data_IF_513024176639
#
_entry.id   IF_513024176639
#
_cell.length_a   1.000
_cell.length_b   1.000
_cell.length_c   1.000
_cell.angle_alpha   90.00
_cell.angle_beta   90.00
_cell.angle_gamma   90.00
#
_symmetry.space_group_name_H-M   'P 1'
#
loop_
_entity.id
_entity.type
_entity.pdbx_description
1 polymer ?
#
# COMPACT_ATOMS: atom_id res chain seq x y z
N UNK A 1 16.71 -4.87 14.74
CA UNK A 1 15.83 -4.65 13.90
C UNK A 1 14.34 -4.04 15.19
N UNK A 2 14.14 -2.45 14.84
CA UNK A 2 12.75 -1.48 16.24
C UNK A 2 11.90 -2.12 15.33
N UNK A 3 10.72 -2.16 16.68
CA UNK A 3 9.47 -2.90 16.19
C UNK A 3 9.01 -1.93 15.27
N UNK A 4 8.76 -0.56 15.17
CA UNK A 4 8.18 -0.09 13.80
C UNK A 4 8.74 -0.21 12.81
N UNK A 5 10.16 -0.60 12.98
CA UNK A 5 10.29 -1.03 11.36
C UNK A 5 10.05 -2.62 11.07
N UNK A 6 9.68 -2.95 11.97
CA UNK A 6 8.94 -4.46 11.91
C UNK A 6 7.70 -4.64 11.21
N UNK A 7 6.78 -3.68 12.20
CA UNK A 7 5.56 -3.02 11.75
C UNK A 7 5.47 -2.70 10.43
N UNK A 8 6.20 -1.98 9.45
CA UNK A 8 6.25 -1.51 8.42
C UNK A 8 6.52 -2.13 7.36
N UNK A 9 7.66 -3.74 7.59
CA UNK A 9 8.11 -4.21 6.76
C UNK A 9 7.10 -5.53 6.83
N UNK A 10 5.85 -5.53 7.88
CA UNK A 10 4.77 -6.96 7.85
C UNK A 10 3.78 -5.62 6.86
N UNK A 11 3.59 -4.89 7.54
CA UNK A 11 2.34 -3.94 6.11
C UNK A 11 3.13 -3.62 4.99
N UNK A 12 4.26 -4.09 5.21
CA UNK A 12 4.42 -3.70 2.71
C UNK A 12 3.70 -5.72 2.53
N UNK A 13 4.75 -6.67 3.53
CA UNK A 13 4.32 -7.77 2.85
C UNK A 13 2.63 -8.08 2.40
N UNK A 14 2.44 -7.54 3.61
CA UNK A 14 1.05 -8.07 3.47
C UNK A 14 0.06 -7.21 2.15
N UNK A 15 0.37 -5.80 2.07
CA UNK A 15 -0.04 -5.39 0.85
C UNK A 15 0.59 -5.90 -0.05
N UNK A 16 1.58 -6.38 -0.81
CA UNK A 16 2.42 -7.00 -1.84
C UNK A 16 1.63 -8.56 -1.94
N UNK A 17 0.89 -9.23 -0.93
CA UNK A 17 0.51 -10.52 -0.76
C UNK A 17 -1.06 -9.93 -1.67
N UNK A 18 -1.80 -9.25 -0.88
CA UNK A 18 -3.09 -8.18 -1.22
C UNK A 18 -2.93 -8.16 -2.83
N UNK A 19 -2.13 -7.42 -3.34
CA UNK A 19 -1.74 -7.47 -4.78
C UNK A 19 -1.94 -8.34 -5.51
N UNK A 20 -1.39 -9.38 -5.46
CA UNK A 20 -0.84 -10.30 -6.36
C UNK A 20 -1.90 -11.07 -5.86
N UNK A 21 -2.74 -11.47 -5.27
CA UNK A 21 -4.34 -12.04 -4.76
C UNK A 21 -4.96 -11.84 -5.91
N UNK A 22 -5.12 -10.39 -5.67
CA UNK A 22 -6.49 -9.00 -6.46
C UNK A 22 -5.71 -9.37 -8.05
N UNK A 23 -4.19 -9.77 -8.26
CA UNK A 23 -3.67 -9.47 -9.57
C UNK A 23 -4.27 -8.19 -10.37
N UNK A 24 -3.16 -7.26 -9.38
CA UNK A 24 -3.64 -6.09 -9.56
C UNK A 24 -2.23 -5.43 -10.42
N UNK A 25 -1.40 -5.92 -10.42
CA UNK A 25 0.12 -5.91 -11.13
C UNK A 25 0.59 -7.05 -11.07
N UNK A 26 1.37 -7.58 -11.99
CA UNK A 26 2.82 -8.26 -12.29
C UNK A 26 3.85 -7.96 -11.63
N UNK A 27 3.86 -6.57 -12.04
CA UNK A 27 5.48 -6.15 -11.64
C UNK A 27 4.58 -5.21 -10.55
N UNK A 28 5.46 -5.35 -9.03
CA UNK A 28 4.62 -4.61 -7.80
C UNK A 28 5.49 -3.40 -7.66
N UNK A 29 5.42 -2.42 -7.59
CA UNK A 29 5.94 -1.07 -7.53
C UNK A 29 6.20 -0.82 -6.40
N UNK A 30 7.19 0.08 -6.28
CA UNK A 30 7.59 0.56 -4.59
C UNK A 30 7.12 0.85 -3.66
N UNK A 31 6.06 0.37 -2.45
CA UNK A 31 5.16 0.51 -1.43
C UNK A 31 6.38 1.10 -0.06
N UNK A 32 5.45 2.57 -0.30
CA UNK A 32 5.86 3.31 0.93
C UNK A 32 4.68 3.31 2.13
N UNK A 33 5.48 3.43 3.08
CA UNK A 33 4.53 3.70 4.18
C UNK A 33 5.40 4.91 5.10
N UNK A 34 4.06 5.89 4.66
CA UNK A 34 4.00 7.15 5.63
C UNK A 34 3.23 7.59 6.56
N UNK A 35 3.86 8.51 7.33
CA UNK A 35 2.52 9.76 8.24
C UNK A 35 1.57 9.99 7.58
N UNK A 36 0.07 9.75 7.64
CA UNK A 36 -0.95 10.46 7.00
C UNK A 36 -0.67 12.39 7.84
N UNK A 37 -0.73 13.21 6.57
CA UNK A 37 -0.99 14.46 6.96
C UNK A 37 -2.09 14.71 8.07
N UNK A 38 -3.32 14.47 7.60
CA UNK A 38 -4.45 14.20 8.19
C UNK A 38 -4.43 13.48 9.44
N UNK A 39 -4.44 13.49 11.09
CA UNK A 39 -3.86 11.83 12.16
C UNK A 39 -5.65 11.25 11.84
N UNK A 40 -6.47 11.73 11.49
CA UNK A 40 -7.68 11.10 11.10
C UNK A 40 -7.70 9.83 10.20
N UNK A 41 -6.54 9.85 9.48
CA UNK A 41 -6.65 8.87 8.57
C UNK A 41 -5.62 7.58 9.36
N UNK A 42 -5.64 7.83 10.39
CA UNK A 42 -4.51 6.29 11.10
C UNK A 42 -3.08 6.89 11.36
N UNK A 43 -2.75 5.71 11.64
CA UNK A 43 -1.01 6.14 12.15
C UNK A 43 -0.31 5.97 11.37
N UNK A 44 -0.43 5.57 9.59
CA UNK A 44 0.35 4.98 8.95
C UNK A 44 -0.98 5.31 7.37
N UNK A 45 -0.26 5.35 6.55
CA UNK A 45 -0.66 5.12 5.02
C UNK A 45 0.13 4.81 4.29
N UNK A 46 -0.16 4.58 2.78
CA UNK A 46 0.21 3.67 1.63
C UNK A 46 0.18 4.71 0.44
N UNK A 47 1.24 4.65 -0.30
CA UNK A 47 0.92 5.71 -1.51
C UNK A 47 0.56 4.41 -2.66
N UNK A 48 0.31 3.24 -2.43
CA UNK A 48 0.16 2.15 -3.36
C UNK A 48 -0.99 2.06 -4.32
N UNK A 49 -2.04 2.17 -3.74
CA UNK A 49 -3.63 2.36 -4.39
C UNK A 49 -3.39 3.71 -5.38
N UNK A 50 -2.67 4.90 -4.96
CA UNK A 50 -2.46 5.92 -6.67
C UNK A 50 -1.47 5.24 -7.22
N UNK A 51 -0.80 4.80 -7.36
CA UNK A 51 0.53 3.87 -8.43
C UNK A 51 -0.28 2.70 -8.82
N UNK A 52 -0.92 1.94 -8.17
CA UNK A 52 -1.75 1.21 -8.76
C UNK A 52 -2.69 1.43 -10.23
N UNK A 53 -3.54 2.80 -9.88
CA UNK A 53 -4.29 3.13 -10.88
C UNK A 53 -3.91 3.62 -11.86
N UNK A 54 -2.80 3.21 -12.38
CA UNK A 54 -1.78 3.52 -13.82
C UNK A 54 -2.11 2.11 -14.09
N UNK A 55 -1.65 1.15 -13.45
CA UNK A 55 -0.99 0.27 -14.02
C UNK A 55 -1.98 -0.71 -13.98
N UNK A 56 -3.09 -1.20 -13.06
CA UNK A 56 -4.70 -1.52 -13.25
C UNK A 56 -5.81 -0.79 -14.29
N UNK A 57 -5.27 0.74 -14.35
CA UNK A 57 -6.43 1.29 -14.86
C UNK A 57 -7.79 1.37 -14.84
N UNK A 58 -7.64 1.30 -12.78
CA UNK A 58 -8.56 1.11 -12.07
C UNK A 58 -8.65 2.57 -11.15
N UNK A 59 -9.86 3.12 -10.79
CA UNK A 59 -10.03 4.09 -9.66
C UNK A 59 -9.13 3.83 -8.72
N UNK A 60 -8.24 4.45 -8.05
CA UNK A 60 -7.68 4.63 -6.77
C UNK A 60 -8.23 4.36 -5.64
N UNK A 61 -9.57 4.73 -5.91
CA UNK A 61 -10.38 4.48 -4.48
C UNK A 61 -11.12 3.11 -4.65
N UNK A 62 -11.67 2.33 -5.77
CA UNK A 62 -11.68 1.20 -5.63
C UNK A 62 -10.38 0.28 -5.59
N UNK A 63 -9.52 0.74 -5.76
CA UNK A 63 -8.52 -0.27 -5.48
C UNK A 63 -7.72 0.07 -3.63
N UNK A 64 -7.89 0.97 -2.99
CA UNK A 64 -7.72 1.25 -2.02
C UNK A 64 -8.90 0.58 -0.80
N UNK A 65 -10.06 0.32 -1.48
CA UNK A 65 -11.61 -0.31 -0.66
C UNK A 65 -11.47 -1.93 -0.60
#
# INVERSE_FOLDING_TARGET
>A
MNIIDQVKQTLIEEIEASIRKANLAEDIPEIKIEIPKDTKNGDYSSNIAMVLTKIAKRNPREIAQ
#
